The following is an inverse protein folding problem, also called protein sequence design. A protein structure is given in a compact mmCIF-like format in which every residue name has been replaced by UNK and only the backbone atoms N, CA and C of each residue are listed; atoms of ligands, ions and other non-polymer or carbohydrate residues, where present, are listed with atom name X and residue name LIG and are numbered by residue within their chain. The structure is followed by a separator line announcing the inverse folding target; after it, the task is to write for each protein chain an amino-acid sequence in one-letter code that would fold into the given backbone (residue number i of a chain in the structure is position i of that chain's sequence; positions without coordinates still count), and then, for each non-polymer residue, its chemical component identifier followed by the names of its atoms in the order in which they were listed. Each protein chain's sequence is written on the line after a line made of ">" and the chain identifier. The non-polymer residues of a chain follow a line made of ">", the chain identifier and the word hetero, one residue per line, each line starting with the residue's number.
data_IF_833711706581
#
_entry.id   IF_833711706581
#
_cell.length_a   1.000
_cell.length_b   1.000
_cell.length_c   1.000
_cell.angle_alpha   90.00
_cell.angle_beta   90.00
_cell.angle_gamma   90.00
#
_symmetry.space_group_name_H-M   'P 1'
#
loop_
_entity.id
_entity.type
_entity.pdbx_description
1 polymer ?
#
# COMPACT_ATOMS: atom_id res chain seq x y z
N UNK A 1 37.10 -70.63 18.87
CA UNK A 1 35.82 -70.31 18.25
C UNK A 1 34.98 -69.18 18.96
N UNK A 2 34.22 -68.04 18.30
CA UNK A 2 33.64 -67.15 18.83
C UNK A 2 33.75 -65.71 18.41
N UNK A 3 33.69 -64.98 17.17
CA UNK A 3 33.55 -64.20 16.94
C UNK A 3 32.42 -63.14 17.74
N UNK A 4 32.87 -61.89 17.72
CA UNK A 4 31.42 -61.10 17.68
C UNK A 4 32.21 -59.53 17.36
N UNK A 5 31.70 -58.88 16.23
CA UNK A 5 31.74 -57.54 15.46
C UNK A 5 30.73 -56.63 16.46
N UNK A 6 31.63 -55.50 17.16
CA UNK A 6 30.86 -54.40 17.53
C UNK A 6 30.92 -53.65 16.59
N UNK A 7 29.80 -52.63 16.29
CA UNK A 7 29.57 -52.60 14.89
C UNK A 7 29.85 -51.00 14.62
N UNK A 8 30.26 -50.69 13.19
CA UNK A 8 30.74 -48.83 13.31
C UNK A 8 28.95 -48.41 12.76
N UNK A 9 28.49 -48.02 13.94
CA UNK A 9 27.57 -47.24 13.41
C UNK A 9 27.35 -45.98 14.12
N UNK A 10 28.20 -44.77 14.14
CA UNK A 10 28.27 -43.51 14.50
C UNK A 10 28.24 -42.51 13.63
N UNK A 11 28.22 -42.60 12.10
CA UNK A 11 27.78 -41.69 11.25
C UNK A 11 26.49 -42.02 10.12
N UNK A 12 25.45 -41.35 10.46
CA UNK A 12 24.40 -41.27 9.45
C UNK A 12 23.23 -41.24 9.80
N UNK A 13 22.75 -40.64 11.15
CA UNK A 13 21.56 -40.10 11.95
C UNK A 13 21.55 -38.89 12.11
N UNK A 14 22.08 -37.26 11.26
CA UNK A 14 21.94 -36.66 11.48
C UNK A 14 21.12 -35.54 9.83
N UNK A 15 20.91 -36.11 9.56
CA UNK A 15 20.25 -36.20 8.37
C UNK A 15 19.13 -36.69 7.94
N UNK A 16 18.01 -36.32 8.44
CA UNK A 16 16.39 -36.99 7.69
C UNK A 16 15.15 -36.26 8.53
N UNK A 17 15.88 -35.40 9.37
CA UNK A 17 14.62 -34.67 10.07
C UNK A 17 14.60 -32.78 10.30
N UNK A 18 15.10 -32.36 8.77
CA UNK A 18 14.40 -31.08 9.02
C UNK A 18 12.71 -31.23 8.63
N UNK A 19 12.25 -30.61 9.58
CA UNK A 19 10.66 -30.47 9.04
C UNK A 19 10.99 -29.56 7.78
N UNK A 20 9.57 -30.73 7.61
CA UNK A 20 9.35 -29.80 5.61
C UNK A 20 9.02 -28.59 6.20
N UNK A 21 10.10 -27.74 6.61
CA UNK A 21 10.00 -25.96 6.43
C UNK A 21 8.47 -25.48 5.46
N UNK A 22 6.93 -25.50 5.82
CA UNK A 22 6.06 -25.20 5.32
C UNK A 22 6.44 -23.86 4.37
N UNK A 23 6.86 -24.59 3.09
CA UNK A 23 7.11 -23.91 1.81
C UNK A 23 7.30 -22.33 1.81
N UNK A 24 7.72 -21.73 2.66
CA UNK A 24 7.68 -20.10 2.96
C UNK A 24 8.85 -19.54 1.40
N UNK A 25 7.97 -18.43 1.13
CA UNK A 25 8.98 -17.65 0.32
C UNK A 25 10.38 -17.28 1.48
N UNK A 26 11.23 -17.17 0.72
CA UNK A 26 13.24 -17.00 1.63
C UNK A 26 13.69 -15.65 0.44
N UNK A 27 14.13 -14.55 1.30
CA UNK A 27 15.32 -13.82 0.37
C UNK A 27 16.35 -14.54 0.24
N UNK A 28 16.69 -14.30 -1.21
CA UNK A 28 17.88 -15.20 -2.17
C UNK A 28 18.73 -14.88 -1.04
N UNK A 29 19.96 -15.41 -0.35
CA UNK A 29 20.72 -15.00 0.35
C UNK A 29 21.85 -15.01 -0.71
N UNK A 30 23.10 -13.80 -0.23
CA UNK A 30 24.11 -13.12 -1.09
C UNK A 30 23.85 -12.50 -2.92
N UNK A 31 22.83 -11.84 -2.55
CA UNK A 31 21.91 -10.91 -3.66
C UNK A 31 21.98 -9.70 -3.14
N UNK A 32 22.44 -8.77 -3.60
CA UNK A 32 22.56 -7.27 -3.47
C UNK A 32 21.70 -6.73 -4.41
N UNK A 33 20.78 -7.12 -4.75
CA UNK A 33 19.93 -6.40 -5.57
C UNK A 33 18.85 -5.38 -4.58
N UNK A 34 18.81 -3.88 -4.49
CA UNK A 34 17.66 -3.63 -3.59
C UNK A 34 16.38 -4.37 -4.47
N UNK A 35 15.29 -3.79 -3.02
CA UNK A 35 14.36 -4.88 -3.13
C UNK A 35 13.27 -4.02 -2.49
N UNK A 36 11.86 -4.05 -3.03
CA UNK A 36 10.57 -3.28 -1.73
C UNK A 36 10.27 -4.91 -1.45
N UNK A 37 9.54 -5.06 -0.68
CA UNK A 37 8.94 -5.91 0.34
C UNK A 37 7.33 -6.00 0.27
N UNK A 38 6.91 -6.55 -0.22
CA UNK A 38 5.44 -6.73 -0.45
C UNK A 38 4.75 -7.88 0.34
N UNK A 39 3.66 -7.82 1.07
CA UNK A 39 3.28 -8.86 1.50
C UNK A 39 1.78 -9.25 0.65
N UNK A 40 1.89 -11.01 0.44
CA UNK A 40 1.51 -11.46 -0.31
C UNK A 40 -0.06 -11.75 0.01
N UNK A 41 -1.24 -10.96 -0.79
CA UNK A 41 -2.68 -10.72 -0.53
C UNK A 41 -3.61 -12.23 -1.19
N UNK A 42 -5.08 -12.50 -0.50
CA UNK A 42 -5.36 -13.30 -0.94
C UNK A 42 -5.87 -13.33 -2.24
N UNK A 43 -5.81 -14.46 -3.21
CA UNK A 43 -6.20 -14.06 -4.57
C UNK A 43 -4.87 -13.65 -5.25
N UNK A 44 -3.53 -13.30 -4.94
CA UNK A 44 -2.34 -12.88 -5.65
C UNK A 44 -1.67 -13.88 -6.29
N UNK A 45 -1.26 -13.35 -7.65
CA UNK A 45 -0.41 -14.53 -7.97
C UNK A 45 0.88 -14.05 -8.41
N UNK A 46 1.90 -14.45 -8.89
CA UNK A 46 3.16 -13.89 -9.45
C UNK A 46 3.11 -13.28 -10.58
N UNK A 47 1.92 -14.04 -11.30
CA UNK A 47 1.72 -13.57 -12.49
C UNK A 47 0.61 -11.94 -12.60
N UNK A 48 0.21 -11.82 -11.62
CA UNK A 48 -0.58 -10.41 -11.21
C UNK A 48 0.23 -9.10 -10.22
N UNK A 49 1.23 -10.09 -9.36
CA UNK A 49 2.17 -9.01 -9.08
C UNK A 49 3.09 -8.63 -9.91
N UNK A 50 3.65 -9.70 -11.00
CA UNK A 50 4.92 -9.24 -12.26
C UNK A 50 3.89 -8.19 -13.33
N UNK A 51 2.56 -8.16 -13.55
CA UNK A 51 1.83 -7.56 -14.34
C UNK A 51 1.91 -5.68 -13.46
N UNK A 52 1.51 -6.08 -12.27
CA UNK A 52 1.75 -4.78 -10.84
C UNK A 52 3.10 -4.01 -11.26
N UNK A 53 4.15 -4.45 -11.13
CA UNK A 53 5.50 -4.26 -10.63
C UNK A 53 6.31 -3.92 -12.05
N UNK A 54 6.17 -4.71 -12.98
CA UNK A 54 7.08 -5.09 -14.07
C UNK A 54 6.18 -4.84 -15.35
N UNK A 55 4.74 -4.35 -15.35
CA UNK A 55 4.18 -3.72 -16.37
C UNK A 55 3.74 -5.41 -17.61
N UNK A 56 4.46 -6.33 -16.95
CA UNK A 56 4.02 -7.45 -17.66
C UNK A 56 3.47 -8.54 -16.82
N UNK A 57 2.76 -9.60 -17.09
CA UNK A 57 2.55 -10.83 -16.23
C UNK A 57 3.47 -11.76 -16.32
N UNK A 58 3.97 -11.85 -17.74
CA UNK A 58 5.28 -12.79 -18.37
C UNK A 58 6.60 -12.65 -17.71
N UNK A 59 6.76 -11.04 -16.62
CA UNK A 59 8.06 -10.76 -16.68
C UNK A 59 7.64 -11.12 -14.55
N UNK A 60 7.06 -12.43 -14.10
CA UNK A 60 6.85 -13.20 -13.44
C UNK A 60 8.18 -14.19 -12.31
N UNK A 61 9.44 -14.12 -13.27
CA UNK A 61 10.46 -15.13 -13.12
C UNK A 61 11.34 -13.78 -12.80
N UNK A 62 10.86 -12.25 -12.86
CA UNK A 62 12.14 -11.78 -12.16
C UNK A 62 12.08 -11.86 -10.78
N UNK A 63 10.51 -12.44 -10.16
CA UNK A 63 11.11 -12.48 -8.41
C UNK A 63 11.99 -13.19 -7.83
N UNK A 64 12.45 -14.80 -9.02
CA UNK A 64 13.16 -15.42 -8.42
C UNK A 64 14.42 -14.76 -8.24
N UNK A 65 15.11 -13.63 -8.92
CA UNK A 65 16.38 -13.02 -8.82
C UNK A 65 16.86 -12.97 -7.36
N UNK A 66 15.85 -12.43 -6.49
CA UNK A 66 15.75 -11.99 -5.09
C UNK A 66 15.13 -13.09 -3.98
N UNK A 67 14.07 -13.49 -4.62
CA UNK A 67 13.09 -14.82 -3.99
C UNK A 67 13.75 -16.31 -4.08
N UNK A 68 13.67 -17.20 -2.82
CA UNK A 68 13.87 -18.47 -3.39
C UNK A 68 12.21 -18.88 -2.69
N UNK A 69 11.29 -19.13 -4.31
CA UNK A 69 10.27 -19.40 -3.73
C UNK A 69 10.14 -20.90 -4.15
N UNK A 70 9.73 -21.93 -3.47
CA UNK A 70 9.66 -23.44 -3.50
C UNK A 70 8.34 -23.83 -4.59
N UNK A 71 7.55 -23.33 -4.83
CA UNK A 71 6.68 -23.20 -5.54
C UNK A 71 5.91 -22.04 -6.35
N UNK A 72 6.22 -21.66 -7.54
CA UNK A 72 5.81 -20.50 -7.68
C UNK A 72 4.14 -20.16 -8.17
N UNK A 73 3.43 -21.49 -8.40
CA UNK A 73 2.19 -21.72 -8.38
C UNK A 73 1.58 -21.52 -7.39
N UNK A 74 2.24 -21.60 -6.19
CA UNK A 74 1.45 -21.82 -4.85
C UNK A 74 1.92 -20.42 -3.51
N UNK A 75 1.89 -19.56 -4.02
CA UNK A 75 2.12 -18.20 -3.17
C UNK A 75 0.85 -18.11 -2.11
N UNK A 76 1.64 -18.00 -0.85
CA UNK A 76 0.35 -18.15 0.61
C UNK A 76 0.18 -16.17 0.83
N UNK A 77 -1.05 -16.13 1.20
CA UNK A 77 -1.35 -14.53 1.78
C UNK A 77 -0.50 -15.26 3.24
N UNK A 78 0.26 -13.74 3.32
CA UNK A 78 1.05 -12.89 4.45
C UNK A 78 2.19 -13.69 4.36
N UNK A 79 2.72 -13.97 3.26
CA UNK A 79 4.30 -14.17 2.99
C UNK A 79 5.07 -12.73 2.24
N UNK A 80 6.08 -12.95 2.68
CA UNK A 80 6.62 -11.59 2.53
C UNK A 80 7.80 -11.77 0.44
N UNK A 81 7.47 -11.29 -0.22
CA UNK A 81 7.91 -11.65 -1.55
C UNK A 81 9.01 -10.49 -1.61
N UNK A 82 10.03 -10.36 -2.09
CA UNK A 82 11.43 -9.29 -2.11
C UNK A 82 11.37 -8.70 -3.51
N UNK A 83 10.24 -7.80 -3.69
CA UNK A 83 10.33 -7.34 -5.39
C UNK A 83 11.44 -6.81 -5.59
N UNK A 84 12.54 -7.04 -6.58
CA UNK A 84 13.80 -6.55 -7.33
C UNK A 84 13.61 -5.01 -7.92
N UNK A 85 14.11 -4.12 -7.77
CA UNK A 85 14.38 -2.47 -8.58
C UNK A 85 15.23 -3.28 -9.35
N UNK A 86 15.10 -3.04 -10.65
CA UNK A 86 15.93 -3.64 -11.47
C UNK A 86 16.54 -2.56 -12.56
N UNK A 87 17.56 -2.59 -13.20
CA UNK A 87 18.44 -1.62 -13.58
C UNK A 87 18.06 -0.66 -14.88
N UNK A 88 16.73 -1.26 -15.62
CA UNK A 88 15.82 0.41 -16.52
C UNK A 88 14.97 0.68 -15.69
N UNK A 89 14.67 0.37 -14.15
CA UNK A 89 14.09 0.94 -13.12
C UNK A 89 15.53 2.20 -13.30
N UNK A 90 16.53 1.98 -12.52
CA UNK A 90 17.40 3.24 -12.13
C UNK A 90 17.75 4.26 -13.59
N UNK A 91 18.00 3.42 -14.67
CA UNK A 91 17.81 4.58 -15.66
C UNK A 91 16.54 5.09 -16.44
N UNK A 92 15.17 4.76 -15.64
CA UNK A 92 13.82 5.31 -15.78
C UNK A 92 13.83 6.12 -14.15
N UNK A 93 14.76 6.28 -13.08
CA UNK A 93 14.19 6.66 -11.77
C UNK A 93 15.77 7.36 -12.06
N UNK A 94 16.50 8.30 -12.74
CA UNK A 94 17.20 9.34 -12.30
C UNK A 94 16.50 10.56 -12.10
N UNK A 95 15.25 10.51 -11.58
CA UNK A 95 14.44 11.60 -11.33
C UNK A 95 14.10 11.34 -9.63
N UNK A 96 15.35 12.36 -8.93
CA UNK A 96 15.34 12.23 -7.64
C UNK A 96 13.64 12.61 -7.25
N UNK A 97 13.01 12.48 -5.86
CA UNK A 97 11.70 13.20 -6.04
C UNK A 97 12.20 14.65 -4.87
N UNK A 98 11.72 15.34 -5.65
CA UNK A 98 11.79 17.05 -5.17
C UNK A 98 10.61 17.54 -4.41
N UNK A 99 9.35 16.50 -4.82
CA UNK A 99 7.83 17.12 -4.10
C UNK A 99 7.08 16.09 -3.74
N UNK A 100 6.85 16.09 -2.73
CA UNK A 100 5.26 15.25 -2.31
C UNK A 100 4.13 16.28 -2.48
N UNK A 101 3.06 15.88 -3.33
CA UNK A 101 1.69 16.28 -3.57
C UNK A 101 0.48 15.62 -3.06
N UNK A 102 0.15 16.32 -2.47
CA UNK A 102 -1.24 15.82 -1.91
C UNK A 102 -2.65 15.24 -2.96
N UNK A 103 -2.89 14.99 -3.84
CA UNK A 103 -4.27 14.64 -4.49
C UNK A 103 -5.61 14.50 -3.93
N UNK A 104 -5.94 15.67 -4.53
CA UNK A 104 -6.99 16.00 -4.33
C UNK A 104 -8.18 14.43 -4.32
N UNK A 105 -9.14 14.58 -3.56
CA UNK A 105 -9.44 12.97 -3.10
C UNK A 105 -11.09 13.38 -3.23
N UNK A 106 -11.76 13.37 -4.29
CA UNK A 106 -13.15 13.79 -4.49
C UNK A 106 -13.84 15.15 -4.26
N UNK A 107 -13.81 15.70 -3.02
CA UNK A 107 -13.78 16.44 -2.45
C UNK A 107 -12.86 17.81 -2.28
N UNK A 108 -12.73 19.42 -2.70
CA UNK A 108 -11.63 20.40 -2.81
C UNK A 108 -11.94 21.23 -1.54
N UNK A 109 -10.53 20.41 -0.91
CA UNK A 109 -9.56 21.25 -0.13
C UNK A 109 -8.24 20.22 0.31
N UNK A 110 -7.22 20.01 -0.76
CA UNK A 110 -6.38 18.38 0.15
C UNK A 110 -5.70 18.44 1.19
N UNK A 111 -5.85 19.86 2.22
CA UNK A 111 -5.14 20.02 3.41
C UNK A 111 -6.34 19.49 4.00
N UNK A 112 -7.34 19.79 4.32
CA UNK A 112 -8.64 19.80 5.18
C UNK A 112 -9.75 18.76 4.61
N UNK A 113 -10.00 17.88 5.13
CA UNK A 113 -11.26 17.00 4.28
C UNK A 113 -12.49 16.57 5.47
N UNK A 114 -13.86 16.31 5.16
CA UNK A 114 -14.73 16.17 5.59
C UNK A 114 -15.29 14.84 5.50
N UNK A 115 -15.45 13.95 6.44
CA UNK A 115 -16.25 12.51 6.18
C UNK A 115 -16.67 12.25 7.66
N UNK A 116 -17.90 11.16 7.21
CA UNK A 116 -18.86 10.64 7.97
C UNK A 116 -17.71 9.82 8.69
N UNK A 117 -18.39 9.43 9.75
CA UNK A 117 -18.11 8.13 11.07
C UNK A 117 -18.25 7.18 10.40
N UNK A 118 -17.33 6.00 10.61
CA UNK A 118 -17.63 4.67 10.20
C UNK A 118 -17.99 4.19 8.58
N UNK A 119 -17.12 5.39 8.57
CA UNK A 119 -16.76 5.07 6.22
C UNK A 119 -15.46 4.90 6.92
N UNK A 120 -14.78 4.60 5.31
CA UNK A 120 -13.09 4.38 4.87
C UNK A 120 -12.81 5.43 3.78
N UNK A 121 -11.81 6.35 4.03
CA UNK A 121 -11.22 7.28 3.52
C UNK A 121 -10.40 6.73 2.38
N UNK A 122 -9.92 7.45 1.44
CA UNK A 122 -8.13 6.89 0.82
C UNK A 122 -7.81 8.79 0.46
N UNK A 123 -6.43 8.88 0.99
CA UNK A 123 -5.34 9.86 0.72
C UNK A 123 -4.58 9.07 -0.16
N UNK A 124 -4.31 9.80 -1.23
CA UNK A 124 -3.12 9.59 -2.19
C UNK A 124 -2.30 10.40 -2.16
N UNK A 125 -0.77 10.65 -2.99
CA UNK A 125 0.24 11.17 -2.69
C UNK A 125 0.73 10.91 -3.59
N UNK A 126 1.37 11.72 -4.45
CA UNK A 126 2.48 11.94 -5.71
C UNK A 126 3.89 12.74 -5.57
N UNK A 127 4.44 11.35 -5.62
CA UNK A 127 6.09 12.29 -5.30
C UNK A 127 6.45 12.96 -7.05
N UNK A 128 6.80 13.77 -7.34
CA UNK A 128 7.29 14.79 -8.69
C UNK A 128 8.90 15.11 -8.14
N UNK A 129 9.70 15.17 -9.61
CA UNK A 129 11.12 15.45 -9.84
C UNK A 129 10.82 17.05 -9.97
N UNK A 130 12.13 17.78 -10.39
CA UNK A 130 11.59 19.02 -10.77
C UNK A 130 11.27 19.44 -11.69
N UNK A 131 11.12 18.36 -12.38
CA UNK A 131 10.47 18.75 -13.74
C UNK A 131 8.71 18.75 -13.89
N UNK A 132 8.60 18.35 -12.47
CA UNK A 132 6.81 17.76 -12.65
C UNK A 132 6.41 16.33 -12.58
N UNK A 133 7.72 15.63 -13.45
CA UNK A 133 7.32 14.04 -13.66
C UNK A 133 7.01 13.21 -12.48
N UNK A 134 5.71 12.19 -12.52
CA UNK A 134 6.17 10.75 -11.57
C UNK A 134 7.22 10.77 -11.17
N UNK A 135 7.44 10.31 -9.72
CA UNK A 135 8.80 9.43 -9.49
C UNK A 135 7.81 8.34 -9.16
N UNK A 136 8.37 7.22 -9.78
CA UNK A 136 8.01 6.06 -8.99
C UNK A 136 9.06 5.22 -8.15
N UNK A 137 8.82 4.05 -7.58
CA UNK A 137 9.62 3.76 -6.45
C UNK A 137 10.11 4.37 -5.21
N UNK A 138 9.69 6.05 -5.22
CA UNK A 138 10.03 6.81 -4.01
C UNK A 138 9.22 5.87 -2.63
N UNK A 139 10.20 6.05 -1.85
CA UNK A 139 9.31 5.59 -0.20
C UNK A 139 8.66 6.56 -0.08
N UNK A 140 7.31 6.18 0.93
CA UNK A 140 6.61 7.36 1.45
C UNK A 140 6.18 6.76 3.07
N UNK A 141 6.58 7.40 3.81
CA UNK A 141 6.14 7.18 5.52
C UNK A 141 4.50 7.79 5.73
N UNK A 142 4.03 7.01 6.32
CA UNK A 142 2.49 7.91 6.86
C UNK A 142 2.44 7.59 8.32
N UNK A 143 2.17 8.87 8.95
CA UNK A 143 2.66 8.77 10.47
C UNK A 143 0.89 9.68 10.78
N UNK A 144 0.12 8.86 11.68
CA UNK A 144 -1.10 9.25 12.24
C UNK A 144 -0.98 10.13 13.45
N UNK A 145 -0.98 11.24 13.94
CA UNK A 145 -0.45 12.35 15.12
C UNK A 145 -1.02 11.54 16.20
N UNK A 146 -0.58 11.50 17.03
CA UNK A 146 -1.46 11.35 18.35
C UNK A 146 -1.49 13.04 19.14
N UNK A 147 -2.81 12.63 19.51
CA UNK A 147 -2.79 14.14 20.50
C UNK A 147 -4.83 13.97 21.01
N UNK A 148 -4.24 14.55 21.92
CA UNK A 148 -5.72 14.59 22.94
C UNK A 148 -7.43 13.90 22.44
N UNK A 149 -7.62 15.13 20.78
CA UNK A 149 -8.97 14.67 20.10
C UNK A 149 -8.27 13.92 18.88
N UNK A 150 -7.22 12.95 18.47
CA UNK A 150 -6.92 11.91 17.74
C UNK A 150 -7.46 11.60 17.51
N UNK A 151 -8.43 10.41 16.52
CA UNK A 151 -9.20 9.21 16.03
C UNK A 151 -8.89 9.08 14.84
N UNK A 152 -9.34 7.63 14.68
CA UNK A 152 -8.86 7.02 13.08
C UNK A 152 -7.65 6.14 13.12
N UNK A 153 -7.82 5.26 12.49
CA UNK A 153 -7.18 4.47 12.21
C UNK A 153 -6.66 3.97 10.47
N UNK A 154 -5.33 4.02 10.27
CA UNK A 154 -4.90 3.59 9.26
C UNK A 154 -5.70 1.82 9.19
N UNK A 155 -6.33 1.63 7.92
CA UNK A 155 -7.06 0.47 7.63
C UNK A 155 -6.32 -0.57 6.87
N UNK A 156 -5.76 0.15 5.52
CA UNK A 156 -5.43 -0.20 4.56
C UNK A 156 -4.20 0.95 4.35
N UNK A 157 -2.82 0.19 3.72
CA UNK A 157 -2.02 0.96 2.77
C UNK A 157 -1.29 0.55 1.82
N UNK A 158 -1.02 1.46 0.46
CA UNK A 158 -0.46 0.54 -0.52
C UNK A 158 0.68 -0.73 -0.83
N UNK A 159 0.56 -1.50 -1.44
CA UNK A 159 1.54 -2.90 -1.64
C UNK A 159 1.55 -3.49 -0.15
N UNK A 160 0.30 -3.79 0.97
CA UNK A 160 0.35 -3.97 2.62
C UNK A 160 1.03 -3.18 3.16
N UNK A 161 1.78 -2.30 3.00
CA UNK A 161 2.58 -1.27 3.70
C UNK A 161 2.26 -1.71 4.67
N UNK A 162 1.53 -1.75 5.66
CA UNK A 162 0.95 -1.48 6.59
C UNK A 162 1.17 -1.93 7.84
N UNK A 163 1.58 -1.03 8.96
CA UNK A 163 2.71 -1.34 10.04
C UNK A 163 1.96 -1.51 11.35
N UNK A 164 1.32 -1.03 11.42
CA UNK A 164 0.12 -0.85 12.54
C UNK A 164 -0.89 0.20 12.14
N UNK A 165 -1.50 0.57 13.41
CA UNK A 165 -2.96 1.46 12.61
C UNK A 165 -2.82 3.03 12.70
N UNK A 166 -1.33 3.35 13.02
CA UNK A 166 -0.91 4.83 13.14
C UNK A 166 0.19 5.07 12.26
N UNK A 167 0.82 3.90 11.46
CA UNK A 167 2.28 4.13 10.92
C UNK A 167 2.15 3.01 9.97
N UNK A 168 2.42 3.69 8.53
CA UNK A 168 2.26 2.73 7.32
C UNK A 168 3.57 2.81 6.42
N UNK A 169 4.08 1.99 5.57
CA UNK A 169 5.25 2.74 4.78
C UNK A 169 4.95 2.34 3.51
N UNK A 170 4.90 2.79 2.23
CA UNK A 170 4.58 2.43 1.08
C UNK A 170 5.56 3.17 0.18
N UNK A 171 4.96 2.74 -1.39
CA UNK A 171 5.75 3.40 -2.82
C UNK A 171 5.50 3.75 -3.52
N UNK A 172 5.79 4.48 -4.16
CA UNK A 172 5.06 5.20 -5.70
C UNK A 172 5.45 4.33 -6.64
N UNK A 173 4.11 4.49 -7.11
CA UNK A 173 3.38 3.08 -8.44
C UNK A 173 4.50 3.46 -9.59
N UNK A 174 4.74 2.74 -10.41
CA UNK A 174 5.02 2.54 -11.38
C UNK A 174 4.40 3.05 -12.55
N UNK A 175 3.38 1.68 -12.41
CA UNK A 175 2.45 1.87 -13.54
C UNK A 175 0.99 1.87 -12.48
N UNK A 176 -0.38 2.31 -13.86
CA UNK A 176 -1.47 2.71 -13.11
C UNK A 176 -1.89 1.78 -12.18
N UNK A 177 -2.83 1.26 -11.39
CA UNK A 177 -3.41 0.68 -10.43
C UNK A 177 -4.58 0.60 -10.52
N UNK A 178 -5.99 -0.14 -10.66
CA UNK A 178 -6.98 -0.17 -10.49
C UNK A 178 -7.48 -0.67 -8.91
N UNK A 179 -7.99 0.71 -7.88
CA UNK A 179 -9.06 0.18 -6.80
C UNK A 179 -10.32 -0.37 -6.70
N UNK A 180 -10.61 -1.31 -6.89
CA UNK A 180 -11.96 -1.58 -6.76
C UNK A 180 -12.41 -1.18 -5.03
N UNK A 181 -13.16 -0.23 -5.07
CA UNK A 181 -14.33 0.57 -4.38
C UNK A 181 -15.27 -0.84 -4.11
N UNK A 182 -15.81 -0.60 -2.71
CA UNK A 182 -17.44 -0.98 -2.63
C UNK A 182 -18.30 -0.99 -3.54
N UNK A 183 -19.50 -1.23 -3.36
CA UNK A 183 -21.02 -0.33 -4.87
C UNK A 183 -21.51 0.54 -4.53
N UNK A 184 -21.50 1.01 -3.59
CA UNK A 184 -22.05 2.34 -3.11
C UNK A 184 -22.24 3.46 -4.54
N UNK A 185 -21.05 3.66 -5.21
CA UNK A 185 -20.74 4.37 -5.78
C UNK A 185 -19.96 3.97 -7.78
N UNK A 186 -19.72 2.68 -7.55
CA UNK A 186 -19.12 2.30 -8.45
C UNK A 186 -18.05 2.43 -9.38
N UNK A 187 -17.22 3.33 -8.86
CA UNK A 187 -16.32 3.92 -9.88
C UNK A 187 -14.66 3.21 -9.12
N UNK A 188 -14.13 2.75 -9.84
CA UNK A 188 -12.71 2.43 -9.78
C UNK A 188 -11.96 3.81 -9.40
N UNK A 189 -11.46 3.76 -8.27
CA UNK A 189 -10.41 4.78 -8.09
C UNK A 189 -8.89 4.51 -9.22
N UNK A 190 -8.39 5.30 -9.42
CA UNK A 190 -7.19 4.99 -10.59
C UNK A 190 -6.34 5.74 -9.97
N UNK A 191 -5.09 5.02 -9.42
CA UNK A 191 -3.75 5.20 -8.86
C UNK A 191 -2.90 5.22 -9.45
N UNK A 192 -2.33 6.47 -10.22
CA UNK A 192 -1.55 6.64 -11.38
C UNK A 192 0.60 6.59 -10.91
N UNK A 193 0.81 6.55 -12.16
CA UNK A 193 2.44 6.64 -11.89
C UNK A 193 2.77 7.73 -10.83
N UNK A 194 3.70 7.30 -10.22
CA UNK A 194 4.15 8.38 -8.92
C UNK A 194 3.55 8.25 -7.67
N UNK A 195 2.31 7.86 -7.39
CA UNK A 195 1.26 8.04 -6.80
C UNK A 195 1.05 6.53 -5.53
N UNK A 196 0.95 7.12 -4.20
CA UNK A 196 0.92 5.97 -3.74
C UNK A 196 -0.04 6.31 -2.54
N UNK A 197 -0.61 5.58 -1.92
CA UNK A 197 -1.65 5.76 -0.59
C UNK A 197 -2.11 4.95 0.63
N UNK A 198 -3.30 5.32 1.18
CA UNK A 198 -3.36 4.70 2.97
C UNK A 198 -5.10 4.94 2.28
N UNK A 199 -6.03 3.78 3.06
CA UNK A 199 -7.22 4.01 3.38
C UNK A 199 -7.02 4.03 5.02
N UNK A 200 -7.94 5.09 5.73
CA UNK A 200 -8.17 5.20 6.90
C UNK A 200 -9.65 5.22 7.04
N UNK A 201 -9.89 4.81 8.92
CA UNK A 201 -11.26 5.17 9.22
C UNK A 201 -11.34 5.84 10.06
N UNK A 202 -12.45 6.23 10.87
CA UNK A 202 -12.78 6.72 12.40
C UNK A 202 -14.46 6.29 12.49
N UNK A 203 -14.57 5.40 14.08
CA UNK A 203 -15.14 5.09 14.36
C UNK A 203 -16.53 6.30 15.28
N UNK A 204 -15.04 7.13 15.69
CA UNK A 204 -15.76 8.17 16.40
C UNK A 204 -15.74 9.56 15.64
N UNK A 205 -16.11 10.62 16.13
CA UNK A 205 -16.16 11.78 15.43
C UNK A 205 -14.47 12.41 16.24
N UNK A 206 -14.02 13.24 15.64
CA UNK A 206 -12.68 14.14 16.08
C UNK A 206 -12.27 14.54 14.62
N UNK A 207 -10.74 14.50 15.06
CA UNK A 207 -9.70 14.61 13.72
C UNK A 207 -8.73 13.56 13.81
N UNK A 208 -8.45 13.27 12.50
CA UNK A 208 -6.99 12.79 11.88
C UNK A 208 -5.96 13.33 11.24
N UNK A 209 -5.36 13.57 11.95
CA UNK A 209 -4.04 14.52 11.19
C UNK A 209 -2.75 13.26 10.64
N UNK A 210 -2.70 13.75 9.29
CA UNK A 210 -1.98 12.72 8.63
C UNK A 210 -0.31 13.50 8.49
N UNK A 211 0.32 13.00 8.39
CA UNK A 211 1.75 13.18 7.59
C UNK A 211 2.55 12.38 6.75
N UNK A 212 2.34 12.72 5.51
CA UNK A 212 3.23 12.07 4.37
C UNK A 212 4.62 12.08 3.87
N UNK A 213 5.60 11.53 4.33
CA UNK A 213 6.75 11.73 4.46
C UNK A 213 7.43 11.06 3.47
N UNK A 214 8.40 11.59 2.38
CA UNK A 214 9.51 11.04 1.41
C UNK A 214 10.71 11.18 1.58
N UNK A 215 11.38 10.49 2.50
CA UNK A 215 12.71 10.46 3.09
C UNK A 215 13.84 10.81 1.95
N UNK A 216 13.10 10.48 0.93
CA UNK A 216 13.92 10.59 -0.27
C UNK A 216 14.34 12.27 -0.55
N UNK A 217 13.59 13.40 -0.01
CA UNK A 217 13.66 14.15 -0.66
C UNK A 217 14.33 14.66 0.59
N UNK A 218 15.17 16.13 0.49
CA UNK A 218 15.76 16.38 1.42
C UNK A 218 15.04 17.06 2.67
N UNK A 219 15.87 17.68 3.64
CA UNK A 219 14.89 17.93 5.00
C UNK A 219 14.60 19.38 5.01
N UNK A 220 13.57 19.47 4.06
CA UNK A 220 12.70 20.91 3.54
C UNK A 220 11.46 20.50 3.66
N UNK A 221 10.72 21.65 3.56
CA UNK A 221 8.60 21.78 3.49
C UNK A 221 8.45 20.58 2.37
N UNK A 222 8.89 20.61 1.06
CA UNK A 222 8.30 19.67 -0.30
C UNK A 222 8.68 18.00 0.52
N UNK A 223 9.80 18.00 1.15
CA UNK A 223 9.38 16.09 1.73
C UNK A 223 8.02 16.20 2.50
N UNK A 224 7.54 17.12 3.16
CA UNK A 224 6.21 16.46 3.97
C UNK A 224 5.36 16.98 3.84
N UNK A 225 4.02 16.40 3.54
CA UNK A 225 2.61 16.61 3.46
C UNK A 225 1.44 16.20 4.42
N UNK A 226 0.97 17.29 5.04
CA UNK A 226 -0.15 16.66 5.75
C UNK A 226 -1.34 16.99 5.33
N UNK A 227 -2.58 16.33 5.94
CA UNK A 227 -3.94 16.14 6.04
C UNK A 227 -4.70 16.09 7.31
N UNK A 228 -5.72 17.12 7.20
CA UNK A 228 -6.75 16.92 8.15
C UNK A 228 -7.73 16.40 7.92
N UNK A 229 -8.12 14.94 7.96
CA UNK A 229 -9.64 15.00 8.01
C UNK A 229 -10.39 14.66 9.39
N UNK A 230 -11.68 15.61 9.28
CA UNK A 230 -12.41 15.88 9.82
C UNK A 230 -13.53 14.65 10.03
N UNK A 231 -13.62 13.87 11.26
CA UNK A 231 -14.66 12.55 11.07
C UNK A 231 -15.97 13.78 12.19
N UNK A 232 -17.51 13.61 11.24
CA UNK A 232 -18.54 13.92 11.79
C UNK A 232 -19.79 12.38 11.58
N UNK A 233 -20.43 12.71 12.94
CA UNK A 233 -21.80 11.87 12.92
C UNK A 233 -22.65 13.05 12.32
N UNK A 234 -22.65 12.72 11.18
CA UNK A 234 -24.03 13.15 10.12
C UNK A 234 -25.01 12.14 9.43
N UNK A 235 -25.97 11.98 10.88
CA UNK A 235 -27.53 11.27 10.19
C UNK A 235 -27.69 12.84 8.61
N UNK A 236 -27.60 11.86 7.34
CA UNK A 236 -27.63 12.44 6.36
C UNK A 236 -29.42 12.81 6.67
N UNK A 237 -30.12 13.52 7.24
CA UNK A 237 -31.40 14.14 6.82
C UNK A 237 -31.78 14.92 5.77
N UNK A 238 -32.32 14.39 4.36
CA UNK A 238 -32.72 15.22 3.38
C UNK A 238 -33.47 16.40 3.88
N UNK A 239 -33.18 17.74 3.48
CA UNK A 239 -34.11 18.63 3.80
C UNK A 239 -36.01 17.76 3.65
N UNK A 240 -36.68 18.26 4.83
CA UNK A 240 -38.10 17.83 4.37
C UNK A 240 -38.57 18.23 2.95
N UNK A 241 -39.27 17.40 1.78
CA UNK A 241 -39.64 18.23 0.40
C UNK A 241 -40.41 19.78 0.85
N UNK A 242 -39.56 20.70 0.41
CA UNK A 242 -39.90 21.97 0.06
C UNK A 242 -41.30 21.09 -1.49
N UNK A 243 -42.56 20.79 -0.78
CA UNK A 243 -43.46 20.86 -1.32
C UNK A 243 -43.88 22.70 -1.97
N UNK A 244 -43.37 23.57 -2.67
CA UNK A 244 -43.75 24.49 -2.74
C UNK A 244 -45.38 24.32 -3.50
N UNK A 245 -45.93 24.38 -2.76
CA UNK A 245 -47.53 25.61 -2.48
C UNK A 245 -47.22 26.63 -3.24
N UNK A 246 -47.35 26.27 -4.84
CA UNK A 246 -47.44 27.26 -5.89
C UNK A 246 -49.16 27.70 -5.32
N UNK A 247 -49.74 28.42 -4.97
CA UNK A 247 -50.50 29.24 -4.63
C UNK A 247 -50.56 30.02 -6.08
N UNK A 248 -51.58 29.75 -7.04
CA UNK A 248 -52.18 30.51 -8.37
C UNK A 248 -53.00 31.32 -7.27
N UNK A 249 -52.81 32.65 -7.43
CA UNK A 249 -54.19 33.37 -7.15
C UNK A 249 -54.46 34.04 -8.44
N UNK A 250 -54.97 33.44 -9.20
CA UNK A 250 -56.08 33.68 -9.98
C UNK A 250 -56.90 35.09 -9.64
N UNK A 251 -55.56 35.57 -10.83
CA UNK A 251 -56.55 37.22 -11.20
C UNK A 251 -57.69 37.08 -11.97
N UNK A 252 -59.06 37.14 -11.62
CA UNK A 252 -59.95 37.88 -12.93
C UNK A 252 -59.71 39.52 -12.87
#
# INVERSE_FOLDING_TARGET
>A
MAVSRISIALLAVALLLTPLSRARIEKRPGVDIPTRVVIIKEGDTLRKLAERFFGSRDKWREFLKTNIIPDPDHILPGEKLYVPILPSDEAVSQSQPVMLLLQPTEDDTPELDVNPVMTEHIIVVKAIDQNGNPVEGARVEWVLSDFPSSTGDIVEADDNGKINNRYAVTYTNRYPVRLKRSPRDGRDLLIGPGETWIGITSAYPGETRIAAICPAIPMDKERLVFVTCKWIDIAWQPPPDLTAMLNYTDNS
#
